data_IF_887011999151
#
_entry.id   IF_887011999151
#
_cell.length_a   1.000
_cell.length_b   1.000
_cell.length_c   1.000
_cell.angle_alpha   90.00
_cell.angle_beta   90.00
_cell.angle_gamma   90.00
#
_symmetry.space_group_name_H-M   'P 1'
#
loop_
_entity.id
_entity.type
_entity.pdbx_description
1 polymer ?
#
# COMPACT_ATOMS: atom_id res chain seq x y z
N UNK A 1 38.90 5.34 2.42
CA UNK A 1 37.19 4.89 2.77
C UNK A 1 35.99 5.82 3.42
N UNK A 2 35.41 5.99 2.02
CA UNK A 2 34.98 7.39 1.44
C UNK A 2 33.18 7.23 1.35
N UNK A 3 32.89 5.50 1.17
CA UNK A 3 31.51 5.03 0.70
C UNK A 3 30.64 4.52 2.08
N UNK A 4 29.36 5.02 2.06
CA UNK A 4 28.32 5.10 3.21
C UNK A 4 27.07 4.87 2.62
N UNK A 5 26.82 3.10 2.40
CA UNK A 5 25.49 2.83 2.22
C UNK A 5 24.44 4.03 3.16
N UNK A 6 23.45 4.57 2.17
CA UNK A 6 22.41 5.73 2.94
C UNK A 6 20.95 4.68 2.69
N UNK A 7 20.34 3.49 2.03
CA UNK A 7 19.44 3.06 1.73
C UNK A 7 19.89 2.24 0.88
N UNK A 8 18.77 1.10 -0.08
CA UNK A 8 19.03 -0.16 -0.39
C UNK A 8 17.34 -0.69 -0.89
N UNK A 9 17.52 -0.40 -2.18
CA UNK A 9 15.93 -1.84 -2.17
C UNK A 9 15.83 -2.89 -3.12
N UNK A 10 16.11 -4.07 -2.56
CA UNK A 10 16.20 -4.78 -3.59
C UNK A 10 15.00 -5.38 -4.48
N UNK A 11 14.84 -5.92 -5.72
CA UNK A 11 14.20 -5.92 -6.50
C UNK A 11 12.62 -6.82 -5.93
N UNK A 12 11.48 -6.61 -5.67
CA UNK A 12 10.38 -7.33 -4.69
C UNK A 12 10.70 -8.90 -5.87
N UNK A 13 10.28 -10.09 -5.25
CA UNK A 13 9.83 -11.37 -5.51
C UNK A 13 8.98 -12.29 -4.96
N UNK A 14 7.67 -12.02 -4.96
CA UNK A 14 6.59 -12.43 -4.09
C UNK A 14 6.40 -13.85 -4.35
N UNK A 15 5.88 -14.44 -3.72
CA UNK A 15 5.73 -16.03 -3.35
C UNK A 15 4.35 -15.80 -3.85
N UNK A 16 4.33 -17.24 -4.99
CA UNK A 16 3.47 -17.38 -5.72
C UNK A 16 2.33 -18.09 -5.52
N UNK A 17 2.27 -19.38 -4.42
CA UNK A 17 1.45 -19.85 -3.78
C UNK A 17 0.77 -19.05 -2.75
N UNK A 18 1.48 -18.09 -2.04
CA UNK A 18 0.92 -17.48 -1.11
C UNK A 18 0.22 -16.42 -1.60
N UNK A 19 0.80 -15.39 -3.20
CA UNK A 19 -0.54 -14.57 -4.07
C UNK A 19 -1.36 -15.45 -4.13
N UNK A 20 -1.86 -16.23 -4.59
CA UNK A 20 -2.80 -17.25 -5.35
C UNK A 20 -4.09 -17.37 -4.03
N UNK A 21 -3.29 -17.81 -2.73
CA UNK A 21 -4.23 -18.18 -1.59
C UNK A 21 -4.80 -16.74 -1.37
N UNK A 22 -3.79 -15.04 -1.33
CA UNK A 22 -4.04 -13.85 -1.44
C UNK A 22 -5.29 -13.48 -2.62
N UNK A 23 -5.17 -13.62 -3.51
CA UNK A 23 -5.65 -13.40 -4.15
C UNK A 23 -6.88 -14.06 -4.48
N UNK A 24 -7.45 -15.29 -4.05
CA UNK A 24 -8.95 -16.04 -3.48
C UNK A 24 -9.39 -15.37 -2.44
N UNK A 25 -8.62 -14.71 -1.46
CA UNK A 25 -9.25 -13.87 -0.22
C UNK A 25 -9.90 -12.75 -0.85
N UNK A 26 -9.10 -12.18 -1.58
CA UNK A 26 -9.25 -10.63 -2.21
C UNK A 26 -10.75 -10.95 -2.94
N UNK A 27 -10.98 -12.00 -3.75
CA UNK A 27 -12.10 -12.32 -4.32
C UNK A 27 -13.21 -12.62 -3.60
N UNK A 28 -13.23 -13.45 -2.56
CA UNK A 28 -14.21 -14.02 -1.69
C UNK A 28 -14.70 -12.35 -0.88
N UNK A 29 -13.37 -11.46 -0.30
CA UNK A 29 -13.89 -10.40 0.70
C UNK A 29 -14.48 -9.20 0.12
N UNK A 30 -14.39 -9.38 -1.88
CA UNK A 30 -14.78 -8.39 -2.31
C UNK A 30 -14.57 -7.16 -1.85
N UNK A 31 -14.89 -6.09 -3.42
CA UNK A 31 -14.44 -4.55 -2.72
C UNK A 31 -14.98 -4.01 -2.05
N UNK A 32 -14.36 -3.02 -1.51
CA UNK A 32 -14.68 -1.98 -0.03
C UNK A 32 -16.05 -1.57 -0.55
N UNK A 33 -17.02 -1.47 0.38
CA UNK A 33 -18.65 -0.98 0.18
C UNK A 33 -18.48 0.93 -0.02
N UNK A 34 -18.29 0.92 -1.69
CA UNK A 34 -18.47 2.36 -1.59
C UNK A 34 -19.87 2.75 -1.72
N UNK A 35 -19.69 4.06 -0.65
CA UNK A 35 -20.90 5.00 -1.46
C UNK A 35 -20.95 6.09 -2.26
N UNK A 36 -22.62 6.78 -2.64
CA UNK A 36 -22.26 7.40 -3.42
C UNK A 36 -21.71 8.45 -3.17
N UNK A 37 -21.16 8.82 -1.74
CA UNK A 37 -20.20 10.32 -1.68
C UNK A 37 -18.99 10.06 -1.79
N UNK A 38 -18.26 8.92 -1.43
CA UNK A 38 -17.03 8.08 -1.83
C UNK A 38 -16.70 8.17 -3.13
N UNK A 39 -17.83 7.43 -4.41
CA UNK A 39 -17.73 7.95 -5.48
C UNK A 39 -17.79 9.62 -6.14
N UNK A 40 -18.41 10.17 -5.43
CA UNK A 40 -18.39 11.49 -6.09
C UNK A 40 -17.31 12.30 -5.47
N UNK A 41 -16.87 12.44 -4.43
CA UNK A 41 -15.56 12.88 -4.37
C UNK A 41 -14.42 11.84 -5.08
N UNK A 42 -14.30 10.95 -5.20
CA UNK A 42 -13.33 10.50 -6.30
C UNK A 42 -13.41 11.00 -7.51
N UNK A 43 -14.41 11.10 -8.39
CA UNK A 43 -14.67 11.53 -9.41
C UNK A 43 -13.99 13.13 -9.57
N UNK A 44 -14.59 13.65 -8.58
CA UNK A 44 -14.21 15.33 -8.32
C UNK A 44 -13.13 15.49 -8.67
N UNK A 45 -12.08 14.72 -7.66
CA UNK A 45 -10.45 14.44 -7.62
C UNK A 45 -9.57 14.30 -8.87
N UNK A 46 -10.27 13.23 -9.42
CA UNK A 46 -9.86 12.62 -10.88
C UNK A 46 -9.77 14.12 -11.94
N UNK A 47 -11.04 14.19 -11.93
CA UNK A 47 -11.52 15.88 -12.74
C UNK A 47 -10.85 16.61 -12.30
N UNK A 48 -10.28 17.11 -11.40
CA UNK A 48 -9.65 18.03 -10.58
C UNK A 48 -7.72 17.95 -10.74
N UNK A 49 -7.39 16.85 -10.92
CA UNK A 49 -6.24 16.57 -11.24
C UNK A 49 -5.89 16.49 -12.62
N UNK A 50 -6.74 16.27 -13.53
CA UNK A 50 -6.91 15.89 -14.93
C UNK A 50 -6.66 14.60 -15.09
N UNK A 51 -7.54 13.78 -14.66
CA UNK A 51 -7.57 12.07 -14.65
C UNK A 51 -8.57 11.58 -15.31
N UNK A 52 -8.37 10.48 -15.82
CA UNK A 52 -10.00 10.26 -16.57
C UNK A 52 -11.23 10.02 -15.62
N UNK A 53 -12.15 10.23 -15.37
CA UNK A 53 -13.37 10.10 -14.42
C UNK A 53 -13.83 9.27 -14.66
N UNK A 54 -12.94 8.26 -13.90
CA UNK A 54 -13.50 6.44 -13.69
C UNK A 54 -13.69 6.19 -12.02
N UNK A 55 -13.98 7.25 -11.29
CA UNK A 55 -14.33 6.77 -9.76
C UNK A 55 -13.87 5.62 -9.10
N UNK A 56 -14.17 5.23 -8.50
CA UNK A 56 -13.66 4.09 -7.32
C UNK A 56 -13.65 2.63 -8.17
N UNK A 57 -12.99 2.11 -8.05
CA UNK A 57 -13.09 0.87 -8.29
C UNK A 57 -14.12 -0.34 -7.96
N UNK A 58 -15.01 -1.20 -8.47
CA UNK A 58 -15.84 -1.67 -8.21
C UNK A 58 -15.95 -3.35 -7.89
N UNK A 59 -14.90 -3.58 -8.77
CA UNK A 59 -14.45 -5.56 -9.00
C UNK A 59 -13.20 -5.41 -8.64
N UNK A 60 -13.06 -6.53 -7.67
CA UNK A 60 -11.31 -6.89 -7.77
C UNK A 60 -10.77 -7.25 -9.32
N UNK A 61 -9.50 -6.93 -9.68
CA UNK A 61 -8.74 -7.44 -10.98
C UNK A 61 -8.50 -8.89 -10.46
N UNK A 62 -8.19 -9.22 -11.74
CA UNK A 62 -7.78 -10.83 -12.26
C UNK A 62 -6.18 -10.75 -11.42
N UNK A 63 -5.98 -11.60 -10.77
CA UNK A 63 -4.55 -12.12 -10.80
C UNK A 63 -3.79 -11.94 -12.18
N UNK A 64 -2.62 -11.46 -12.13
CA UNK A 64 -1.77 -11.16 -13.32
C UNK A 64 -0.72 -12.55 -13.26
N UNK A 65 -0.31 -12.97 -14.56
CA UNK A 65 0.81 -13.73 -14.47
C UNK A 65 2.20 -12.60 -14.44
N UNK A 66 3.59 -13.68 -13.74
CA UNK A 66 4.77 -12.56 -13.68
C UNK A 66 4.87 -11.59 -15.32
N UNK A 67 4.66 -12.62 -15.85
CA UNK A 67 4.84 -11.62 -17.29
C UNK A 67 4.20 -10.80 -18.13
N UNK A 68 2.34 -11.17 -17.09
CA UNK A 68 1.90 -9.64 -17.48
C UNK A 68 1.76 -8.30 -16.56
N UNK A 69 2.00 -9.10 -15.66
CA UNK A 69 2.59 -7.68 -13.92
C UNK A 69 4.06 -6.74 -14.82
N UNK A 70 4.99 -7.83 -15.04
CA UNK A 70 6.37 -7.15 -15.88
C UNK A 70 5.43 -6.11 -16.86
N UNK A 71 4.43 -6.56 -17.94
CA UNK A 71 4.30 -5.61 -19.15
C UNK A 71 3.52 -4.37 -18.47
N UNK A 72 3.28 -4.35 -17.84
CA UNK A 72 1.86 -3.54 -17.09
C UNK A 72 2.90 -2.78 -16.10
N UNK A 73 4.21 -3.18 -15.55
CA UNK A 73 4.47 -2.18 -14.45
C UNK A 73 5.44 -0.90 -15.38
N UNK A 74 4.80 0.17 -15.07
CA UNK A 74 6.19 1.11 -14.70
C UNK A 74 7.24 1.51 -14.23
N UNK A 75 7.04 0.56 -13.33
CA UNK A 75 8.73 0.26 -12.09
C UNK A 75 7.69 -0.38 -10.96
N UNK A 76 8.96 -0.38 -10.03
CA UNK A 76 8.57 -0.96 -8.69
C UNK A 76 8.71 0.24 -7.27
N UNK A 77 8.26 0.76 -6.69
CA UNK A 77 8.18 1.51 -5.31
C UNK A 77 9.30 0.49 -5.30
N UNK A 78 10.33 1.90 -4.61
CA UNK A 78 11.74 1.25 -3.54
C UNK A 78 10.75 1.25 -2.17
N UNK A 79 11.06 0.16 -1.74
CA UNK A 79 10.50 -0.77 -0.55
C UNK A 79 11.34 -1.48 0.20
N UNK A 80 11.68 -1.68 1.40
CA UNK A 80 12.32 -2.48 1.92
C UNK A 80 11.60 -3.69 2.27
N UNK A 81 10.84 -4.44 1.69
CA UNK A 81 10.20 -5.47 1.54
C UNK A 81 10.97 -6.40 0.36
N UNK A 82 11.69 -5.61 -0.97
CA UNK A 82 12.41 -6.03 -1.35
C UNK A 82 13.54 -7.38 -1.02
N UNK A 83 14.20 -7.01 0.02
CA UNK A 83 15.07 -7.43 1.02
C UNK A 83 14.79 -8.65 1.48
N UNK A 84 13.39 -8.49 2.46
CA UNK A 84 12.90 -9.43 3.18
C UNK A 84 11.82 -10.27 2.67
N UNK A 85 11.62 -10.08 1.02
CA UNK A 85 11.22 -10.85 0.04
C UNK A 85 11.85 -12.26 0.04
N UNK A 86 13.36 -11.83 -0.28
CA UNK A 86 14.22 -12.94 -0.71
C UNK A 86 15.04 -13.62 0.57
N UNK A 87 14.70 -13.49 2.11
CA UNK A 87 15.22 -13.90 2.77
C UNK A 87 13.53 -15.07 3.51
N UNK A 88 12.52 -14.68 3.32
CA UNK A 88 11.23 -15.60 3.51
C UNK A 88 10.38 -15.70 2.51
N UNK A 89 9.74 -17.00 2.75
CA UNK A 89 8.34 -16.72 1.72
C UNK A 89 7.17 -15.53 1.73
N UNK A 90 7.16 -14.68 1.36
CA UNK A 90 6.37 -13.45 0.93
C UNK A 90 5.81 -12.67 0.24
N UNK A 91 4.65 -11.96 0.56
CA UNK A 91 3.63 -11.34 -0.58
C UNK A 91 3.15 -9.87 -0.05
N UNK A 92 3.07 -9.08 -0.59
CA UNK A 92 2.51 -7.73 -0.39
C UNK A 92 1.07 -7.36 -0.58
N UNK A 93 -0.12 -7.10 0.08
CA UNK A 93 -0.83 -6.79 -0.36
C UNK A 93 -1.53 -5.38 -1.15
N UNK A 94 -2.22 -4.99 -2.28
CA UNK A 94 -2.54 -4.00 -2.53
C UNK A 94 -3.98 -4.02 -2.70
N UNK A 95 -4.13 -3.45 -1.52
CA UNK A 95 -6.04 -2.88 -2.07
C UNK A 95 -6.74 -1.74 -1.76
N UNK A 96 -7.42 -1.51 -2.99
CA UNK A 96 -8.26 -0.18 -2.71
C UNK A 96 -8.16 0.42 -1.61
N UNK A 97 -7.65 1.67 -1.27
CA UNK A 97 -7.76 2.86 -0.35
C UNK A 97 -7.32 4.06 -1.00
N UNK A 98 -7.34 4.39 -1.49
CA UNK A 98 -6.72 5.53 -2.60
C UNK A 98 -7.75 5.86 -3.88
N UNK A 99 -7.93 7.42 -4.36
CA UNK A 99 -8.39 7.75 -5.64
C UNK A 99 -7.51 7.11 -6.62
N UNK A 100 -7.97 5.99 -7.56
CA UNK A 100 -7.37 5.83 -9.09
C UNK A 100 -7.07 7.01 -9.85
N UNK A 101 -5.70 7.10 -9.84
CA UNK A 101 -5.10 7.82 -10.71
C UNK A 101 -4.41 9.01 -10.29
N UNK A 102 -4.69 9.24 -8.96
CA UNK A 102 -3.68 10.23 -8.40
C UNK A 102 -1.94 9.75 -8.59
N UNK A 103 -1.39 10.94 -8.42
CA UNK A 103 0.50 10.83 -9.31
C UNK A 103 1.30 9.95 -8.06
N UNK A 104 1.30 9.84 -6.99
CA UNK A 104 1.41 9.15 -5.87
C UNK A 104 2.56 10.20 -5.10
N UNK A 105 2.84 10.02 -3.86
CA UNK A 105 3.94 11.12 -2.91
C UNK A 105 3.15 12.43 -3.22
N UNK A 106 1.94 12.90 -3.79
CA UNK A 106 1.37 14.49 -4.08
C UNK A 106 0.37 14.38 -2.89
N UNK A 107 0.10 15.85 -2.55
CA UNK A 107 -0.75 16.24 -1.99
C UNK A 107 -2.20 15.72 -2.01
N UNK A 108 -2.88 15.30 -3.34
CA UNK A 108 -4.01 14.73 -3.89
C UNK A 108 -4.46 13.38 -3.19
N UNK A 109 -3.14 13.04 -3.51
CA UNK A 109 -3.12 11.30 -2.73
C UNK A 109 -3.52 11.26 -0.96
N UNK A 110 -3.25 12.21 -0.17
CA UNK A 110 -3.41 12.85 1.04
C UNK A 110 -5.13 13.15 1.35
N UNK A 111 -5.87 13.05 0.07
CA UNK A 111 -6.96 13.76 0.54
C UNK A 111 -8.06 12.65 0.92
N UNK A 112 -7.89 11.18 0.25
CA UNK A 112 -8.29 10.10 0.37
C UNK A 112 -8.22 9.57 1.68
N UNK A 113 -6.70 9.41 2.12
CA UNK A 113 -6.76 9.27 3.72
C UNK A 113 -6.99 9.45 4.63
N UNK A 114 -8.03 10.55 4.43
CA UNK A 114 -8.90 11.51 5.69
C UNK A 114 -10.19 11.59 5.51
N UNK A 115 -10.49 10.43 4.87
CA UNK A 115 -11.93 10.03 4.52
C UNK A 115 -12.21 9.03 4.68
N UNK A 116 -13.46 8.45 4.65
CA UNK A 116 -14.51 7.20 4.81
C UNK A 116 -13.96 5.98 3.55
N UNK A 117 -12.97 6.78 3.06
CA UNK A 117 -12.47 5.65 1.34
C UNK A 117 -11.43 5.15 2.28
N UNK A 118 -9.99 5.58 2.71
CA UNK A 118 -9.30 5.10 3.69
C UNK A 118 -9.93 4.10 4.09
N UNK A 119 -10.61 4.64 5.21
CA UNK A 119 -10.80 3.61 6.23
C UNK A 119 -11.99 2.23 6.06
N UNK A 120 -12.75 2.73 5.11
CA UNK A 120 -13.33 1.09 4.16
C UNK A 120 -12.35 0.64 3.28
N UNK A 121 -11.43 0.84 2.73
CA UNK A 121 -10.57 0.40 1.86
C UNK A 121 -9.72 -0.44 2.83
N UNK A 122 -9.31 -0.01 3.97
CA UNK A 122 -8.10 -0.60 5.29
C UNK A 122 -8.93 -1.68 5.68
N UNK A 123 -10.03 -1.65 6.03
CA UNK A 123 -11.15 -2.67 6.48
C UNK A 123 -10.85 -3.67 5.81
N UNK A 124 -11.53 -3.97 4.45
CA UNK A 124 -11.48 -4.63 3.25
C UNK A 124 -9.96 -5.40 2.84
N UNK A 125 -8.96 -4.96 3.07
CA UNK A 125 -7.21 -5.44 3.06
C UNK A 125 -7.51 -6.04 4.12
N UNK A 126 -7.50 -5.42 5.25
CA UNK A 126 -7.37 -5.89 6.61
C UNK A 126 -7.67 -7.54 6.77
N UNK A 127 -9.27 -7.67 6.32
CA UNK A 127 -9.79 -8.62 6.20
C UNK A 127 -9.12 -10.01 5.34
N UNK A 128 -8.74 -9.41 4.57
CA UNK A 128 -8.37 -10.45 2.71
C UNK A 128 -6.41 -10.77 3.80
N UNK A 129 -6.05 -10.02 4.50
CA UNK A 129 -5.08 -10.10 4.91
C UNK A 129 -4.98 -10.63 6.23
N UNK A 130 -5.86 -10.92 7.39
CA UNK A 130 -6.09 -12.01 8.29
C UNK A 130 -6.75 -13.22 7.35
N UNK A 131 -7.23 -13.19 6.58
CA UNK A 131 -8.30 -14.65 6.08
C UNK A 131 -6.72 -15.76 5.43
N UNK A 132 -6.06 -14.73 5.02
CA UNK A 132 -4.24 -15.36 4.27
C UNK A 132 -3.84 -15.79 5.24
N UNK A 133 -3.80 -15.25 6.67
CA UNK A 133 -3.06 -15.44 7.53
C UNK A 133 -3.43 -16.82 8.48
N UNK A 134 -4.82 -17.05 8.44
CA UNK A 134 -5.46 -18.22 8.78
C UNK A 134 -5.26 -19.23 8.20
N UNK A 135 -5.27 -19.31 6.55
CA UNK A 135 -4.70 -20.12 5.26
C UNK A 135 -3.61 -20.39 5.41
N UNK A 136 -2.39 -19.76 6.12
CA UNK A 136 -1.07 -20.22 6.25
C UNK A 136 -0.99 -20.88 7.56
N UNK A 137 -1.76 -20.86 8.38
CA UNK A 137 -1.84 -21.11 9.86
C UNK A 137 -2.54 -22.68 9.48
N UNK A 138 -3.51 -22.87 9.03
CA UNK A 138 -4.74 -23.96 8.82
C UNK A 138 -4.77 -24.79 7.37
N UNK A 139 -3.69 -24.54 6.48
CA UNK A 139 -3.83 -25.34 5.16
C UNK A 139 -1.91 -25.79 5.09
N UNK A 140 -1.57 -26.64 5.81
CA UNK A 140 -0.65 -26.96 5.07
C UNK A 140 0.43 -27.27 4.56
N UNK A 141 -0.53 -27.95 3.51
CA UNK A 141 -0.32 -27.86 2.09
C UNK A 141 -0.01 -26.45 1.54
N UNK A 142 -0.28 -25.57 1.45
CA UNK A 142 0.23 -24.33 0.87
C UNK A 142 1.60 -23.55 1.77
N UNK A 143 1.57 -24.01 3.43
CA UNK A 143 3.29 -23.56 3.58
C UNK A 143 3.88 -24.63 2.97
N UNK A 144 3.59 -25.87 2.70
CA UNK A 144 4.75 -26.50 1.86
C UNK A 144 5.12 -25.96 0.45
N UNK A 145 3.95 -25.84 -0.15
CA UNK A 145 3.91 -25.17 -1.48
C UNK A 145 4.69 -24.36 -1.54
N UNK A 146 4.71 -22.97 -0.69
CA UNK A 146 4.58 -22.01 -0.44
C UNK A 146 6.86 -21.89 0.11
N UNK A 147 7.26 -22.75 0.71
CA UNK A 147 8.45 -23.04 1.10
C UNK A 147 9.41 -24.02 -0.38
N UNK A 148 8.63 -24.89 -1.30
CA UNK A 148 9.22 -25.60 -1.81
C UNK A 148 9.15 -24.46 -3.39
N UNK A 149 8.24 -23.55 -3.24
CA UNK A 149 8.84 -22.65 -4.34
C UNK A 149 9.75 -21.70 -4.30
N UNK A 150 9.61 -21.16 -2.92
CA UNK A 150 11.00 -20.38 -1.90
C UNK A 150 12.23 -21.10 -2.11
N UNK A 151 12.49 -22.27 -2.38
CA UNK A 151 13.56 -22.59 -1.98
C UNK A 151 14.05 -23.40 -3.77
N UNK A 152 12.93 -23.42 -4.67
CA UNK A 152 13.16 -24.72 -5.63
C UNK A 152 12.73 -23.57 -7.30
N UNK A 153 12.49 -22.32 -6.73
CA UNK A 153 11.76 -21.52 -7.98
C UNK A 153 12.23 -20.01 -7.92
N UNK A 154 12.26 -19.56 -6.67
CA UNK A 154 12.84 -18.08 -6.35
C UNK A 154 14.18 -17.92 -5.97
N UNK A 155 14.35 -18.67 -4.87
CA UNK A 155 15.68 -18.32 -4.75
C UNK A 155 16.59 -19.25 -5.59
N UNK A 156 16.59 -19.94 -6.46
CA UNK A 156 17.30 -21.36 -7.47
C UNK A 156 18.41 -20.74 -7.76
N UNK A 157 18.77 -19.82 -8.43
CA UNK A 157 19.41 -19.00 -9.13
C UNK A 157 20.03 -18.05 -8.37
N UNK A 158 19.29 -17.27 -7.70
CA UNK A 158 19.62 -15.99 -7.69
C UNK A 158 19.58 -16.08 -5.60
N UNK A 159 20.91 -15.66 -5.02
CA UNK A 159 21.26 -15.88 -3.69
C UNK A 159 20.90 -14.39 -3.16
N UNK A 160 20.54 -13.94 -2.32
CA UNK A 160 20.27 -12.72 -1.37
C UNK A 160 21.63 -12.42 -0.30
N UNK A 161 22.03 -10.99 -1.03
CA UNK A 161 23.55 -10.29 -0.30
C UNK A 161 23.01 -9.12 0.31
N UNK A 162 22.80 -8.90 1.69
CA UNK A 162 22.43 -7.28 1.71
C UNK A 162 23.55 -6.42 1.36
N UNK A 163 22.79 -5.15 0.79
CA UNK A 163 24.09 -3.89 0.16
C UNK A 163 24.52 -3.58 1.88
N UNK A 164 23.77 -3.31 2.84
CA UNK A 164 23.92 -2.96 3.98
C UNK A 164 25.08 -4.26 5.13
N UNK A 165 25.91 -3.06 5.45
CA UNK A 165 27.19 -4.00 6.63
C UNK A 165 25.98 -4.05 7.93
N UNK A 166 26.21 -5.29 8.78
CA UNK A 166 26.49 -5.14 10.03
C UNK A 166 26.34 -3.79 10.93
N UNK A 167 27.30 -2.93 10.63
CA UNK A 167 27.28 -1.50 11.47
C UNK A 167 26.65 -0.30 10.81
N UNK A 168 26.27 -0.24 9.29
CA UNK A 168 24.91 0.27 8.98
C UNK A 168 23.75 1.01 10.10
N UNK A 169 23.45 2.19 10.07
CA UNK A 169 22.57 2.57 10.94
C UNK A 169 21.36 3.39 9.61
N UNK A 170 20.42 3.04 10.13
CA UNK A 170 19.18 4.40 9.34
C UNK A 170 20.03 5.60 9.56
N UNK A 171 19.99 6.56 8.31
CA UNK A 171 20.27 7.57 8.09
C UNK A 171 18.95 8.29 8.60
N UNK A 172 18.69 8.55 9.94
CA UNK A 172 18.14 9.24 10.87
C UNK A 172 18.07 11.15 10.57
N UNK A 173 19.31 10.93 10.24
CA UNK A 173 19.31 12.54 10.14
C UNK A 173 19.52 13.27 8.94
N UNK A 174 18.89 12.98 7.78
CA UNK A 174 18.47 13.83 6.56
C UNK A 174 17.66 13.91 6.49
N UNK A 175 16.43 13.63 7.53
CA UNK A 175 15.36 14.16 7.70
C UNK A 175 14.97 15.30 8.87
N UNK A 176 16.42 15.15 9.66
CA UNK A 176 16.21 15.54 11.29
C UNK A 176 15.85 17.17 11.38
N UNK A 177 16.49 18.18 11.08
CA UNK A 177 16.23 19.48 11.04
C UNK A 177 15.20 19.86 10.24
N UNK A 178 14.37 18.65 9.09
CA UNK A 178 12.98 19.20 8.57
C UNK A 178 12.33 19.16 9.66
N UNK A 179 12.06 17.66 10.22
CA UNK A 179 10.86 17.60 10.96
C UNK A 179 11.15 17.99 12.14
N UNK A 180 12.24 18.50 12.71
CA UNK A 180 12.83 19.88 14.19
C UNK A 180 11.70 20.85 13.67
N UNK A 181 12.21 21.46 12.70
CA UNK A 181 11.28 22.79 12.08
C UNK A 181 9.91 22.74 12.00
N UNK A 182 9.17 21.64 11.74
CA UNK A 182 7.82 21.32 11.22
C UNK A 182 7.10 20.46 12.31
N UNK A 183 7.51 19.78 13.23
CA UNK A 183 6.88 19.10 14.27
C UNK A 183 6.40 20.01 15.26
N UNK A 184 6.40 21.14 15.81
CA UNK A 184 5.55 21.91 16.59
C UNK A 184 4.29 22.18 15.68
N UNK A 185 4.32 22.68 14.46
CA UNK A 185 3.18 23.15 13.52
C UNK A 185 2.44 21.93 13.33
N UNK A 186 2.84 20.72 13.67
CA UNK A 186 2.36 19.48 12.85
C UNK A 186 1.61 19.19 13.83
N UNK A 187 1.69 19.46 15.58
CA UNK A 187 1.55 18.99 16.38
C UNK A 187 -0.43 19.46 16.38
N UNK A 188 -0.72 20.52 15.94
CA UNK A 188 -1.82 21.21 16.31
C UNK A 188 -2.62 20.30 15.23
N UNK A 189 -2.39 19.64 14.39
CA UNK A 189 -3.49 19.03 13.55
C UNK A 189 -3.61 17.65 13.60
N UNK A 190 -2.82 17.18 14.90
CA UNK A 190 -2.72 15.83 15.56
C UNK A 190 -4.04 15.89 15.46
N UNK A 191 -5.32 14.57 15.11
CA UNK A 191 -5.99 13.66 15.50
C UNK A 191 -6.26 13.53 16.71
N UNK A 192 -7.34 14.31 17.73
CA UNK A 192 -7.69 14.32 19.22
C UNK A 192 -8.90 13.50 19.27
N UNK A 193 -8.93 11.96 19.14
CA UNK A 193 -10.47 11.10 19.30
C UNK A 193 -10.85 11.24 20.61
N UNK A 194 -10.37 11.83 21.69
CA UNK A 194 -10.93 12.27 23.31
C UNK A 194 -12.14 13.41 22.65
N UNK A 195 -12.10 14.55 22.27
CA UNK A 195 -12.74 15.74 21.90
C UNK A 195 -13.75 15.34 20.38
N UNK A 196 -12.99 14.73 19.38
CA UNK A 196 -13.54 14.07 17.89
C UNK A 196 -13.93 13.04 17.80
N UNK A 197 -15.17 12.45 17.47
CA UNK A 197 -15.48 11.16 16.32
C UNK A 197 -14.80 11.15 15.12
N UNK A 198 -14.63 12.04 14.58
CA UNK A 198 -13.81 11.41 13.39
C UNK A 198 -12.93 13.02 12.94
N UNK A 199 -11.27 12.70 12.26
CA UNK A 199 -10.96 13.68 12.13
C UNK A 199 -11.26 14.47 11.39
N UNK A 200 -12.20 14.60 10.31
CA UNK A 200 -13.17 15.19 9.62
C UNK A 200 -13.99 16.58 10.43
N UNK A 201 -14.55 15.78 11.43
CA UNK A 201 -15.40 16.49 12.46
C UNK A 201 -14.17 17.53 13.37
N UNK A 202 -13.19 17.11 13.49
CA UNK A 202 -11.97 17.87 14.04
C UNK A 202 -11.50 19.06 13.10
N UNK A 203 -11.65 19.19 11.97
CA UNK A 203 -11.07 19.94 10.59
C UNK A 203 -12.46 20.76 10.18
N UNK A 204 -13.71 19.93 10.79
CA UNK A 204 -14.97 21.09 10.29
C UNK A 204 -15.56 20.55 8.93
N UNK A 205 -14.96 19.68 8.55
CA UNK A 205 -14.96 19.28 7.09
C UNK A 205 -16.44 18.58 6.83
N UNK A 206 -17.33 18.79 5.82
CA UNK A 206 -18.57 18.34 5.32
C UNK A 206 -17.78 16.71 4.39
N UNK A 207 -18.71 15.92 4.88
CA UNK A 207 -18.21 15.13 3.82
C UNK A 207 -19.38 14.52 2.84
N UNK A 208 -19.02 14.47 1.45
CA UNK A 208 -18.21 14.82 0.94
C UNK A 208 -17.85 16.51 0.49
N UNK A 209 -17.19 16.86 0.41
CA UNK A 209 -16.06 17.88 0.13
C UNK A 209 -15.73 18.05 -1.77
N UNK A 210 -16.82 18.83 -2.28
CA UNK A 210 -16.22 19.06 -4.02
C UNK A 210 -16.10 20.48 -4.40
N UNK A 211 -14.85 20.50 -5.22
CA UNK A 211 -15.04 21.67 -5.90
C UNK A 211 -16.30 22.34 -6.16
N UNK A 212 -16.70 24.01 -5.77
CA UNK A 212 -17.91 24.22 -6.93
C UNK A 212 -18.03 24.43 -8.35
N UNK A 213 -16.93 24.56 -9.04
CA UNK A 213 -16.43 24.24 -10.38
C UNK A 213 -15.42 23.80 -10.33
N UNK A 214 -15.13 22.88 -11.13
CA UNK A 214 -13.81 22.21 -11.53
C UNK A 214 -13.25 23.68 -12.51
N UNK A 215 -11.99 23.31 -12.30
CA UNK A 215 -10.79 24.97 -13.08
C UNK A 215 -11.28 24.34 -14.36
#
# INVERSE_FOLDING_TARGET
DTVQVIGSAWRPHFNKPIAEALHANAVRVGMPPWDDKDQTLARAVQVMMGRPDSGLHTSVAPLRSPEEAAKASTGTGSDDIGDVTWTVPSVTLYYPANIPGTPGHNWADAIAMATPIAHKGVIAGAKVQAMTLLDLMLRPKLMSDAKDYFANVQTKTTKYRPLMAPTDQPATWLNAEKMAKYRDQMRTYYYDPSKYETYLKQLGISYPTVPMRAP
#
